data_IF_077939105741
#
_entry.id   IF_077939105741
#
_cell.length_a   1.000
_cell.length_b   1.000
_cell.length_c   1.000
_cell.angle_alpha   90.00
_cell.angle_beta   90.00
_cell.angle_gamma   90.00
#
_symmetry.space_group_name_H-M   'P 1'
#
loop_
_entity.id
_entity.type
_entity.pdbx_description
1 polymer ?
#
# COMPACT_ATOMS: atom_id res chain seq x y z
N UNK A 1 8.58 22.37 11.18
CA UNK A 1 8.45 21.57 10.00
C UNK A 1 7.07 21.71 9.98
N UNK A 2 5.51 21.96 9.11
CA UNK A 2 4.58 20.99 9.77
C UNK A 2 4.35 20.13 8.28
N UNK A 3 4.47 18.69 8.53
CA UNK A 3 4.05 17.56 7.60
C UNK A 3 2.07 16.98 7.19
N UNK A 4 1.26 17.20 6.67
CA UNK A 4 0.16 17.10 6.86
C UNK A 4 0.10 15.73 5.34
N UNK A 5 -0.52 14.43 5.67
CA UNK A 5 -1.08 13.89 4.61
C UNK A 5 -2.59 14.07 4.33
N UNK A 6 -1.85 14.55 3.22
CA UNK A 6 -3.37 14.69 2.33
C UNK A 6 -4.32 13.53 2.07
N UNK A 7 -3.79 12.65 1.53
CA UNK A 7 -4.38 11.29 1.39
C UNK A 7 -3.49 10.60 1.04
N UNK A 8 -3.70 9.07 1.11
CA UNK A 8 -2.97 7.84 1.16
C UNK A 8 -3.99 6.68 0.76
N UNK A 9 -3.12 5.48 -0.07
CA UNK A 9 -3.77 4.75 -0.25
C UNK A 9 -2.95 3.47 -1.13
N UNK A 10 -3.34 2.44 -1.04
CA UNK A 10 -2.90 1.07 -0.92
C UNK A 10 -3.57 0.16 -1.71
N UNK A 11 -3.19 -0.12 -2.95
CA UNK A 11 -3.31 -1.21 -3.69
C UNK A 11 -3.21 -2.44 -3.57
N UNK A 12 -3.69 -3.24 -3.86
CA UNK A 12 -3.20 -4.93 -3.83
C UNK A 12 -2.77 -5.97 -5.06
N UNK A 13 -2.27 -6.46 -5.43
CA UNK A 13 -2.84 -6.78 -7.08
C UNK A 13 -1.95 -8.15 -7.01
N UNK A 14 -3.21 -9.32 -7.64
CA UNK A 14 -2.58 -10.60 -8.08
C UNK A 14 -2.66 -10.72 -9.55
N UNK A 15 -1.16 -11.01 -9.92
CA UNK A 15 -1.19 -10.92 -10.98
C UNK A 15 -1.59 -9.76 -11.87
N UNK A 16 -1.54 -8.78 -11.68
CA UNK A 16 -1.39 -7.30 -12.30
C UNK A 16 -2.83 -7.32 -12.57
N UNK A 17 -3.82 -7.87 -11.67
CA UNK A 17 -5.16 -7.62 -11.61
C UNK A 17 -4.98 -7.15 -10.11
N UNK A 18 -6.20 -5.78 -9.67
CA UNK A 18 -6.48 -5.02 -8.68
C UNK A 18 -7.30 -6.15 -7.80
N UNK A 19 -7.04 -6.70 -6.56
CA UNK A 19 -7.85 -7.67 -5.52
C UNK A 19 -8.38 -6.85 -4.73
N UNK A 20 -7.97 -5.81 -3.98
CA UNK A 20 -7.90 -4.98 -2.86
C UNK A 20 -7.25 -3.32 -3.06
N UNK A 21 -8.04 -2.69 -2.18
CA UNK A 21 -7.84 -1.34 -2.22
C UNK A 21 -8.17 -0.77 -0.76
N UNK A 22 -7.43 -0.10 0.05
CA UNK A 22 -7.65 0.62 1.05
C UNK A 22 -7.10 1.96 1.03
N UNK A 23 -8.18 3.14 1.17
CA UNK A 23 -7.67 4.34 1.64
C UNK A 23 -7.40 5.39 2.93
N UNK A 24 -6.23 5.59 3.64
CA UNK A 24 -6.17 6.41 4.69
C UNK A 24 -6.69 7.66 5.13
N UNK A 25 -7.16 8.04 5.75
CA UNK A 25 -7.44 9.25 6.65
C UNK A 25 -6.38 10.17 6.17
N UNK A 26 -6.80 11.49 6.26
CA UNK A 26 -5.74 12.29 6.42
C UNK A 26 -5.29 12.60 7.43
N UNK A 27 -4.24 13.02 7.85
CA UNK A 27 -3.48 12.94 9.39
C UNK A 27 -2.28 14.17 9.23
N UNK A 28 -1.86 14.95 10.69
CA UNK A 28 -0.70 15.64 10.63
C UNK A 28 -0.08 14.70 11.44
N UNK A 29 1.42 15.60 11.25
CA UNK A 29 2.59 14.95 11.69
C UNK A 29 3.53 16.01 12.20
N UNK A 30 3.68 16.26 13.36
CA UNK A 30 4.60 17.04 13.68
C UNK A 30 6.09 17.10 13.54
N UNK A 31 6.49 18.05 13.92
CA UNK A 31 8.23 17.82 13.72
C UNK A 31 8.90 16.84 14.43
N UNK A 32 9.83 15.83 13.77
CA UNK A 32 10.00 14.55 15.03
C UNK A 32 8.81 13.41 15.21
N UNK A 33 7.64 13.52 14.86
CA UNK A 33 6.65 12.52 15.42
C UNK A 33 6.76 11.61 13.76
N UNK A 34 6.69 10.09 14.54
CA UNK A 34 6.20 8.79 13.93
C UNK A 34 5.06 8.48 13.77
N UNK A 35 4.24 8.75 13.06
CA UNK A 35 2.56 7.92 12.77
C UNK A 35 2.91 6.76 12.29
N UNK A 36 2.36 5.50 12.64
CA UNK A 36 1.98 3.94 12.19
C UNK A 36 0.85 4.00 11.92
N UNK A 37 -0.05 3.77 10.75
CA UNK A 37 -1.15 4.10 10.25
C UNK A 37 -1.14 1.80 9.81
N UNK A 38 -2.20 1.34 10.70
CA UNK A 38 -2.48 0.00 9.73
C UNK A 38 -3.46 0.30 8.77
N UNK A 39 -3.38 -0.39 7.86
CA UNK A 39 -4.30 -1.03 6.79
C UNK A 39 -4.39 -2.31 7.16
N UNK A 40 -5.60 -2.46 7.04
CA UNK A 40 -5.99 -4.31 6.97
C UNK A 40 -7.26 -3.96 5.17
N UNK A 41 -6.28 -5.72 5.01
CA UNK A 41 -6.83 -5.73 3.42
C UNK A 41 -7.82 -7.24 3.63
N UNK A 42 -8.66 -7.13 3.13
CA UNK A 42 -9.48 -8.38 2.48
C UNK A 42 -9.65 -8.14 0.87
N UNK A 43 -8.60 -9.49 0.66
CA UNK A 43 -8.59 -9.85 -1.06
C UNK A 43 -9.38 -10.94 -1.41
N UNK A 44 -9.87 -11.05 -2.38
CA UNK A 44 -10.59 -12.18 -3.22
C UNK A 44 -9.73 -12.22 -4.56
N UNK A 45 -9.05 -13.63 -4.17
CA UNK A 45 -8.35 -13.64 -5.73
C UNK A 45 -9.23 -14.05 -6.46
N UNK A 46 -9.16 -13.05 -7.16
CA UNK A 46 -10.28 -13.82 -8.60
C UNK A 46 -9.24 -13.15 -9.52
N UNK A 47 -9.41 -14.40 -10.48
CA UNK A 47 -8.44 -14.18 -11.79
C UNK A 47 -8.25 -15.62 -12.75
N UNK A 48 -7.54 -15.82 -13.52
CA UNK A 48 -7.02 -17.15 -14.47
C UNK A 48 -6.87 -17.89 -13.26
N UNK A 49 -7.91 -18.90 -12.67
CA UNK A 49 -7.51 -20.44 -12.45
C UNK A 49 -6.53 -20.83 -12.68
N UNK A 50 -6.08 -20.84 -13.56
CA UNK A 50 -4.85 -21.45 -14.19
C UNK A 50 -3.44 -21.07 -13.28
N UNK A 51 -3.51 -19.95 -12.94
CA UNK A 51 -2.03 -19.23 -12.47
C UNK A 51 -2.36 -19.16 -10.88
N UNK A 52 -3.36 -18.83 -10.29
CA UNK A 52 -3.70 -19.10 -9.11
C UNK A 52 -3.73 -20.53 -8.48
N UNK A 53 -4.26 -21.35 -9.35
CA UNK A 53 -4.06 -22.76 -9.10
C UNK A 53 -2.16 -23.26 -9.57
N UNK A 54 -1.77 -22.74 -9.77
CA UNK A 54 -0.42 -23.15 -9.91
C UNK A 54 0.42 -22.46 -8.92
N UNK A 55 0.25 -21.53 -8.48
CA UNK A 55 0.76 -21.36 -7.30
C UNK A 55 0.86 -21.28 -6.32
N UNK A 56 -0.85 -22.03 -6.05
CA UNK A 56 -1.16 -22.97 -4.77
C UNK A 56 -0.06 -24.10 -4.99
N UNK A 57 -0.87 -24.78 -5.81
CA UNK A 57 0.37 -25.87 -6.11
C UNK A 57 2.00 -25.80 -5.69
N UNK A 58 2.56 -24.91 -6.54
CA UNK A 58 3.92 -24.05 -5.63
C UNK A 58 4.10 -23.69 -4.56
N UNK A 59 3.03 -24.14 -3.44
CA UNK A 59 2.83 -23.61 -1.93
C UNK A 59 3.31 -22.01 -2.06
N UNK A 60 3.32 -21.26 -3.09
CA UNK A 60 3.56 -20.12 -3.19
C UNK A 60 2.52 -19.14 -3.94
N UNK A 61 1.89 -18.03 -2.54
CA UNK A 61 1.60 -17.27 -3.71
C UNK A 61 1.76 -15.66 -3.78
N UNK A 62 2.09 -14.87 -4.62
CA UNK A 62 3.14 -14.18 -5.24
C UNK A 62 1.99 -12.80 -5.15
N UNK A 63 1.67 -11.18 -4.52
CA UNK A 63 1.15 -10.36 -4.37
C UNK A 63 2.39 -9.26 -4.88
N UNK A 64 1.65 -7.78 -5.53
CA UNK A 64 1.88 -6.63 -5.44
C UNK A 64 1.40 -5.91 -4.12
N UNK A 65 2.16 -4.92 -3.57
CA UNK A 65 1.54 -3.79 -2.97
C UNK A 65 1.98 -2.29 -3.71
N UNK A 66 0.73 -1.67 -3.85
CA UNK A 66 1.19 -0.09 -3.94
C UNK A 66 0.54 0.54 -3.19
N UNK A 67 1.85 1.56 -2.71
CA UNK A 67 1.66 2.26 -1.74
C UNK A 67 1.67 3.51 -1.79
N UNK A 68 0.21 4.50 -2.29
CA UNK A 68 0.91 6.21 -2.43
C UNK A 68 -0.01 7.03 -1.59
N UNK A 69 0.64 8.08 -0.94
CA UNK A 69 0.82 9.12 -0.02
C UNK A 69 0.98 10.17 -1.01
N UNK A 70 -0.21 11.01 -0.46
CA UNK A 70 0.30 12.81 -0.87
C UNK A 70 0.42 13.65 0.08
N UNK A 71 1.40 14.10 0.58
CA UNK A 71 1.86 15.12 1.31
C UNK A 71 2.09 16.09 1.11
N UNK A 72 1.86 17.38 1.89
CA UNK A 72 2.35 18.67 2.16
C UNK A 72 3.07 19.03 3.47
N UNK A 73 4.09 19.73 2.90
CA UNK A 73 4.64 20.35 3.99
C UNK A 73 4.48 21.54 3.94
N UNK A 74 4.41 22.30 4.76
CA UNK A 74 4.46 24.07 4.91
C UNK A 74 6.27 24.09 6.17
N UNK A 75 6.77 24.95 5.45
CA UNK A 75 7.92 25.43 6.58
C UNK A 75 7.88 26.89 6.04
N UNK A 76 7.86 28.49 6.85
CA UNK A 76 7.50 29.29 7.03
C UNK A 76 6.59 29.84 5.76
N UNK A 77 6.82 30.39 4.99
CA UNK A 77 6.00 30.96 4.05
C UNK A 77 6.23 29.82 2.71
N UNK A 78 6.68 28.89 2.83
CA UNK A 78 7.13 27.93 1.57
C UNK A 78 6.34 26.75 1.83
N UNK A 79 5.56 26.43 0.29
CA UNK A 79 4.89 25.36 0.77
C UNK A 79 5.03 24.21 -0.30
N UNK A 80 5.44 23.04 0.06
CA UNK A 80 5.82 22.08 -1.31
C UNK A 80 4.38 21.07 -0.74
N UNK A 81 4.16 20.19 -1.95
CA UNK A 81 3.37 19.09 -2.37
C UNK A 81 4.14 18.33 -2.77
N UNK A 82 4.30 17.07 -2.58
CA UNK A 82 5.18 16.04 -3.04
C UNK A 82 3.93 14.20 -2.73
N UNK A 83 4.31 13.24 -3.72
CA UNK A 83 3.86 11.92 -3.41
C UNK A 83 5.14 11.50 -3.21
N UNK A 84 4.25 10.65 -2.32
CA UNK A 84 5.20 9.03 -2.04
C UNK A 84 4.55 8.12 -2.55
N UNK A 85 5.80 7.29 -3.16
CA UNK A 85 4.90 5.78 -3.97
C UNK A 85 5.93 4.58 -3.43
N UNK A 86 5.28 3.84 -2.70
CA UNK A 86 5.93 2.90 -2.08
C UNK A 86 5.44 1.32 -2.57
N UNK A 87 6.28 0.41 -3.90
CA UNK A 87 5.97 -0.93 -4.52
C UNK A 87 6.79 -1.96 -3.58
N UNK A 88 5.66 -3.02 -2.82
CA UNK A 88 6.22 -3.99 -2.11
C UNK A 88 5.89 -5.24 -3.12
N UNK A 89 6.85 -6.21 -2.51
CA UNK A 89 6.42 -7.89 -3.28
C UNK A 89 6.33 -8.46 -1.99
N UNK A 90 4.70 -8.98 -1.95
CA UNK A 90 4.69 -10.37 -0.52
C UNK A 90 4.36 -11.34 -1.34
N UNK A 91 5.25 -12.64 -0.50
CA UNK A 91 5.19 -13.82 -1.05
C UNK A 91 4.68 -14.63 0.05
N UNK A 92 3.31 -14.89 0.20
CA UNK A 92 3.06 -16.00 0.92
C UNK A 92 3.17 -17.43 0.78
N UNK A 93 4.20 -17.83 1.73
CA UNK A 93 4.35 -19.27 1.07
C UNK A 93 3.28 -20.59 2.09
N UNK A 94 3.16 -21.30 1.70
CA UNK A 94 2.80 -23.10 2.58
C UNK A 94 3.61 -23.43 3.18
N UNK A 95 3.20 -23.98 5.02
CA UNK A 95 3.93 -24.67 5.30
C UNK A 95 3.96 -25.56 4.93
N UNK A 96 5.16 -26.25 4.67
CA UNK A 96 5.44 -27.95 3.79
C UNK A 96 5.54 -28.81 5.00
#
# INVERSE_FOLDING_TARGET
MKLKSENGSAKVFFNNILTSQQSSKPFNLATQEKKLQIMSFVMILRGDNVLLQQQIQNNKIDLQIVATFKLKANWASLHYTFSLLGRYHLQIKGKS
#
